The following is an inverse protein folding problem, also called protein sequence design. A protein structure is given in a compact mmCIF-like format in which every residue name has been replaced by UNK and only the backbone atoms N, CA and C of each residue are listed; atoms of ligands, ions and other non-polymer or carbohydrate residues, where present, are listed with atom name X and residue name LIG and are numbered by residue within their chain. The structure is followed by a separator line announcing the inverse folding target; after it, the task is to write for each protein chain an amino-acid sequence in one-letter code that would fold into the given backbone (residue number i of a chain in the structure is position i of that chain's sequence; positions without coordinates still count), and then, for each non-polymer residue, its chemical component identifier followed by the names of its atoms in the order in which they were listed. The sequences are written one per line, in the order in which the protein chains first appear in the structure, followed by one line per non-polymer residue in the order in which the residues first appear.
data_IF_011515777163
#
_entry.id   IF_011515777163
#
_cell.length_a   1.000
_cell.length_b   1.000
_cell.length_c   1.000
_cell.angle_alpha   90.00
_cell.angle_beta   90.00
_cell.angle_gamma   90.00
#
_symmetry.space_group_name_H-M   'P 1'
#
loop_
_entity.id
_entity.type
_entity.pdbx_description
1 polymer ?
#
# COMPACT_ATOMS: atom_id res chain seq x y z
N UNK A 1 -12.00 10.40 36.83
CA UNK A 1 -10.48 10.32 36.64
C UNK A 1 -9.72 11.62 35.69
N UNK A 2 -8.96 12.27 36.64
CA UNK A 2 -8.42 13.36 36.21
C UNK A 2 -7.45 13.20 34.85
N UNK A 3 -7.89 14.09 33.88
CA UNK A 3 -6.51 14.33 32.41
C UNK A 3 -6.12 15.28 32.49
N UNK A 4 -4.83 15.26 32.54
CA UNK A 4 -3.70 16.33 32.16
C UNK A 4 -3.69 17.06 30.95
N UNK A 5 -4.21 16.26 29.81
CA UNK A 5 -3.73 16.38 28.48
C UNK A 5 -4.41 16.98 27.94
N UNK A 6 -6.21 17.21 27.63
CA UNK A 6 -7.24 17.75 27.02
C UNK A 6 -7.95 18.63 27.48
N UNK A 7 -8.43 19.34 26.89
CA UNK A 7 -9.82 20.25 27.76
C UNK A 7 -10.80 19.91 27.96
N UNK A 8 -11.75 20.62 28.65
CA UNK A 8 -13.38 19.97 29.07
C UNK A 8 -13.97 19.55 27.50
N UNK A 9 -14.10 20.21 26.54
CA UNK A 9 -14.71 20.27 25.56
C UNK A 9 -14.16 18.55 24.20
N UNK A 10 -13.31 18.55 24.69
CA UNK A 10 -12.70 17.33 24.45
C UNK A 10 -13.33 16.24 24.78
N UNK A 11 -12.78 16.21 26.24
CA UNK A 11 -12.93 15.02 26.90
C UNK A 11 -14.81 14.63 27.56
N UNK A 12 -15.45 16.30 26.81
CA UNK A 12 -17.26 15.84 27.23
C UNK A 12 -17.82 15.66 25.45
N UNK A 13 -16.95 15.54 24.75
CA UNK A 13 -17.09 14.53 23.54
C UNK A 13 -16.61 13.54 23.33
N UNK A 14 -15.71 13.19 23.99
CA UNK A 14 -14.97 11.61 24.58
C UNK A 14 -15.83 10.87 25.28
N UNK A 15 -16.25 11.82 26.53
CA UNK A 15 -17.17 10.70 27.06
C UNK A 15 -19.03 10.37 26.71
N UNK A 16 -19.13 11.42 25.83
CA UNK A 16 -20.29 11.25 25.26
C UNK A 16 -20.20 9.86 23.91
N UNK A 17 -19.15 10.15 23.49
CA UNK A 17 -19.06 9.21 22.65
C UNK A 17 -18.97 7.52 22.92
N UNK A 18 -18.03 7.35 24.17
CA UNK A 18 -17.78 6.25 24.87
C UNK A 18 -18.88 5.73 25.85
N UNK A 19 -19.78 6.84 25.99
CA UNK A 19 -21.20 6.59 26.88
C UNK A 19 -22.06 5.26 26.17
N UNK A 20 -22.08 5.12 25.01
CA UNK A 20 -22.92 4.62 24.18
C UNK A 20 -22.18 3.04 24.14
N UNK A 21 -21.01 2.75 24.71
CA UNK A 21 -20.39 1.63 25.09
C UNK A 21 -21.44 0.61 25.91
N UNK A 22 -22.13 -0.43 25.73
CA UNK A 22 -22.98 -1.02 27.00
C UNK A 22 -21.79 -2.29 27.80
N UNK A 23 -20.91 -1.96 27.29
CA UNK A 23 -19.49 -2.74 28.65
C UNK A 23 -18.63 -2.23 29.60
N UNK A 24 -18.88 -0.55 29.04
CA UNK A 24 -17.72 0.04 30.17
C UNK A 24 -18.04 0.21 31.75
N UNK A 25 -16.90 0.24 32.35
CA UNK A 25 -16.77 0.33 33.62
C UNK A 25 -17.01 1.79 33.71
N UNK A 26 -17.75 2.21 34.25
CA UNK A 26 -18.51 3.57 34.67
C UNK A 26 -17.50 4.60 35.03
N UNK A 27 -16.06 5.18 34.22
CA UNK A 27 -15.36 6.15 34.55
C UNK A 27 -15.55 7.37 33.79
N UNK A 28 -15.83 8.73 34.40
CA UNK A 28 -15.69 10.01 33.71
C UNK A 28 -14.64 11.04 33.55
N UNK A 29 -13.76 11.19 32.49
CA UNK A 29 -12.87 11.96 32.49
C UNK A 29 -13.08 13.19 32.49
N UNK A 30 -12.20 13.97 33.56
CA UNK A 30 -12.41 15.52 33.92
C UNK A 30 -11.26 16.53 33.75
N UNK A 31 -10.74 17.56 33.46
CA UNK A 31 -9.87 18.14 33.35
C UNK A 31 -9.84 19.49 34.23
N UNK A 32 -8.59 20.37 34.61
CA UNK A 32 -8.49 21.45 35.02
C UNK A 32 -8.21 22.39 33.82
N UNK A 33 -7.64 21.98 32.31
CA UNK A 33 -7.28 22.79 31.15
C UNK A 33 -7.88 23.73 31.04
N UNK A 34 -9.41 24.13 31.34
CA UNK A 34 -9.93 24.75 31.01
C UNK A 34 -11.03 24.10 29.82
N UNK A 35 -12.14 24.93 29.29
CA UNK A 35 -12.96 24.58 28.60
C UNK A 35 -12.32 24.38 26.82
N UNK A 36 -11.52 24.71 26.55
CA UNK A 36 -10.60 24.63 25.44
C UNK A 36 -11.81 25.29 24.21
N UNK A 37 -11.45 25.49 22.78
CA UNK A 37 -11.85 25.51 21.64
C UNK A 37 -13.20 24.13 21.86
N UNK A 38 -14.42 23.92 20.54
CA UNK A 38 -15.01 23.46 20.31
C UNK A 38 -14.78 22.49 19.30
N UNK A 39 -14.88 21.23 19.50
CA UNK A 39 -14.98 19.97 18.31
C UNK A 39 -15.48 20.69 17.09
N UNK A 40 -15.08 20.57 15.88
CA UNK A 40 -15.59 20.81 15.04
C UNK A 40 -16.42 19.22 14.37
N UNK A 41 -17.34 19.31 13.36
CA UNK A 41 -17.38 17.80 12.94
C UNK A 41 -18.25 18.73 11.47
N UNK A 42 -17.18 18.24 10.26
CA UNK A 42 -17.20 18.78 8.66
C UNK A 42 -17.61 17.32 8.01
N UNK A 43 -18.67 17.34 7.30
CA UNK A 43 -18.81 16.33 6.16
C UNK A 43 -18.77 16.60 4.71
N UNK A 44 -18.02 15.76 4.68
CA UNK A 44 -17.43 15.84 2.83
C UNK A 44 -18.09 14.74 1.89
N UNK A 45 -17.93 14.88 0.79
CA UNK A 45 -18.64 14.20 -0.24
C UNK A 45 -17.92 12.64 -0.76
N UNK A 46 -16.77 12.95 -0.51
CA UNK A 46 -15.63 11.96 -0.89
C UNK A 46 -13.96 11.53 -0.44
N UNK A 47 -13.58 10.57 0.19
CA UNK A 47 -12.26 10.86 0.16
C UNK A 47 -11.22 11.58 -0.07
N UNK A 48 -11.38 12.08 -1.38
CA UNK A 48 -10.59 13.42 -1.73
C UNK A 48 -11.04 14.45 -1.21
N UNK A 49 -12.07 14.71 -0.65
CA UNK A 49 -12.51 15.84 -0.39
C UNK A 49 -12.05 16.21 1.17
N UNK A 50 -12.42 14.64 2.08
CA UNK A 50 -11.51 15.13 2.90
C UNK A 50 -10.15 15.32 3.69
N UNK A 51 -9.24 14.49 2.22
CA UNK A 51 -7.54 14.76 2.26
C UNK A 51 -7.31 15.89 1.96
N UNK A 52 -8.23 16.73 1.20
CA UNK A 52 -8.06 18.15 0.64
C UNK A 52 -8.73 18.93 1.72
N UNK A 53 -9.23 18.89 2.35
CA UNK A 53 -9.61 19.87 3.18
C UNK A 53 -8.75 19.65 4.83
N UNK A 54 -8.40 18.49 5.17
CA UNK A 54 -7.28 18.34 6.15
C UNK A 54 -5.91 18.99 5.74
N UNK A 55 -5.58 18.98 4.27
CA UNK A 55 -4.28 19.50 3.97
C UNK A 55 -4.32 21.10 3.50
N UNK A 56 -5.70 21.37 3.35
CA UNK A 56 -5.72 23.17 3.62
C UNK A 56 -6.04 23.57 4.73
N UNK A 57 -6.71 22.48 6.03
CA UNK A 57 -6.55 22.91 7.64
C UNK A 57 -5.43 23.02 7.99
N UNK A 58 -4.54 22.20 8.17
CA UNK A 58 -2.90 22.22 8.02
C UNK A 58 -2.25 23.50 7.43
N UNK A 59 -2.14 23.79 6.32
CA UNK A 59 -2.13 25.01 5.87
C UNK A 59 -2.22 26.29 6.11
N UNK A 60 -3.54 26.25 6.82
CA UNK A 60 -3.87 27.14 7.16
C UNK A 60 -3.21 27.57 8.72
N UNK A 61 -3.73 26.98 9.11
CA UNK A 61 -2.92 26.74 10.93
C UNK A 61 -1.52 27.07 10.74
N UNK A 62 -0.47 26.53 10.03
CA UNK A 62 0.94 26.97 9.67
C UNK A 62 0.56 28.56 9.30
N UNK A 63 -0.25 28.52 8.66
CA UNK A 63 0.16 30.35 7.97
C UNK A 63 -0.13 31.31 9.36
N UNK A 64 -0.88 30.20 10.05
CA UNK A 64 -1.38 31.57 11.59
C UNK A 64 0.10 31.41 12.39
N UNK A 65 0.70 30.67 11.97
CA UNK A 65 2.35 30.59 12.78
C UNK A 65 1.96 29.19 13.84
N UNK A 66 1.10 28.24 13.60
CA UNK A 66 1.34 26.89 14.01
C UNK A 66 2.47 26.01 13.44
N UNK A 67 2.69 24.86 13.98
CA UNK A 67 3.94 24.03 14.08
C UNK A 67 3.67 22.50 13.00
N UNK A 68 3.93 22.02 12.14
CA UNK A 68 3.69 20.79 11.80
C UNK A 68 3.73 19.96 12.75
N UNK A 69 4.48 19.56 13.77
CA UNK A 69 4.79 18.73 14.76
C UNK A 69 3.48 18.56 16.01
N UNK A 70 2.71 20.00 15.64
CA UNK A 70 1.79 20.14 16.64
C UNK A 70 0.33 19.67 16.17
N UNK A 71 0.15 18.83 15.09
CA UNK A 71 -0.72 18.40 14.06
C UNK A 71 -0.47 16.95 14.25
N UNK A 72 -1.51 15.99 14.62
CA UNK A 72 -1.96 14.82 14.14
C UNK A 72 -3.31 14.39 13.37
N UNK A 73 -2.91 13.78 12.76
CA UNK A 73 -4.35 12.82 11.77
C UNK A 73 -4.35 11.60 12.03
N UNK A 74 -5.69 11.16 12.55
CA UNK A 74 -6.02 9.59 13.33
C UNK A 74 -7.08 9.32 12.09
N UNK A 75 -6.76 7.79 11.87
CA UNK A 75 -7.71 7.41 10.95
C UNK A 75 -7.99 6.26 11.48
N UNK A 76 -8.83 5.52 10.76
CA UNK A 76 -9.62 3.88 11.81
C UNK A 76 -9.24 3.13 10.66
N UNK A 77 -9.09 2.99 9.25
CA UNK A 77 -8.42 2.24 8.21
C UNK A 77 -7.26 2.42 7.48
N UNK A 78 -6.31 1.60 7.41
CA UNK A 78 -5.55 1.85 6.63
C UNK A 78 -5.24 2.19 5.36
N UNK A 79 -6.40 2.09 4.58
CA UNK A 79 -6.68 2.35 3.17
C UNK A 79 -7.11 4.23 3.44
N UNK A 80 -7.71 4.21 4.43
CA UNK A 80 -8.04 6.02 4.53
C UNK A 80 -6.15 6.76 3.87
N UNK A 81 -5.23 6.59 4.70
CA UNK A 81 -4.01 6.99 4.54
C UNK A 81 -3.61 7.54 3.38
N UNK A 82 -3.89 6.56 2.08
CA UNK A 82 -3.47 6.73 0.78
C UNK A 82 -3.99 8.24 0.51
N UNK A 83 -4.84 8.41 0.50
CA UNK A 83 -5.82 10.15 0.23
C UNK A 83 -5.27 11.23 0.78
N UNK A 84 -5.04 10.43 1.93
CA UNK A 84 -4.33 12.11 3.14
C UNK A 84 -3.04 12.27 2.60
N UNK A 85 -2.09 11.12 2.73
CA UNK A 85 -0.52 11.21 1.81
C UNK A 85 -0.62 12.02 0.34
N UNK A 86 -0.97 11.45 -0.11
CA UNK A 86 -1.42 12.52 -1.51
C UNK A 86 -1.65 13.64 -1.74
N UNK A 87 -2.24 14.01 -0.74
CA UNK A 87 -2.83 15.84 -0.37
C UNK A 87 -2.03 16.22 0.03
N UNK A 88 -1.15 15.68 1.04
CA UNK A 88 -0.55 16.12 1.92
C UNK A 88 1.40 16.36 1.21
N UNK A 89 1.61 15.41 -0.08
CA UNK A 89 2.87 15.16 -0.73
C UNK A 89 2.58 16.50 -1.59
N UNK A 90 1.29 16.58 -2.25
CA UNK A 90 0.75 17.65 -3.04
C UNK A 90 0.84 18.99 -2.71
N UNK A 91 0.35 19.52 -1.46
CA UNK A 91 0.87 20.53 -1.01
C UNK A 91 2.09 21.06 -0.16
N UNK A 92 3.14 19.94 -0.23
CA UNK A 92 4.29 20.39 0.30
C UNK A 92 4.45 20.09 1.44
N UNK A 93 3.74 19.53 2.47
CA UNK A 93 3.36 19.64 3.90
C UNK A 93 3.81 17.91 4.49
N UNK A 94 4.96 18.49 5.44
CA UNK A 94 5.82 17.34 5.87
C UNK A 94 4.86 16.47 6.64
N UNK A 95 5.11 15.11 6.22
CA UNK A 95 4.14 14.28 7.49
C UNK A 95 5.05 13.03 7.44
N UNK A 96 4.96 12.50 9.00
CA UNK A 96 5.36 11.08 9.29
C UNK A 96 4.33 10.06 9.60
N UNK A 97 4.05 8.46 8.79
CA UNK A 97 3.02 7.65 9.79
C UNK A 97 3.93 7.22 10.95
N UNK A 98 2.85 7.11 11.66
CA UNK A 98 3.09 6.57 12.78
C UNK A 98 2.60 4.83 13.52
N UNK A 99 3.55 3.49 13.27
CA UNK A 99 2.70 2.92 13.50
C UNK A 99 1.53 2.00 12.61
N UNK A 100 1.72 2.54 11.08
CA UNK A 100 1.74 2.40 9.93
C UNK A 100 2.55 2.08 9.03
N UNK A 101 2.49 1.20 7.79
CA UNK A 101 3.18 0.90 6.85
C UNK A 101 2.86 2.04 5.82
N UNK A 102 3.48 3.09 4.92
CA UNK A 102 3.31 4.18 4.43
C UNK A 102 3.07 2.84 3.05
N UNK A 103 1.67 3.55 2.23
CA UNK A 103 0.57 3.07 1.20
C UNK A 103 1.64 2.04 0.12
N UNK A 104 2.73 2.91 -0.50
CA UNK A 104 3.67 2.44 -1.08
C UNK A 104 4.82 1.38 -0.40
N UNK A 105 4.95 1.60 0.89
CA UNK A 105 5.59 0.16 1.31
C UNK A 105 4.56 -1.00 1.83
N UNK A 106 3.52 -1.29 1.41
CA UNK A 106 2.51 -1.96 1.60
C UNK A 106 3.15 -3.46 0.22
N UNK A 107 3.36 -4.43 0.62
CA UNK A 107 4.31 -5.49 -0.30
C UNK A 107 3.49 -5.77 -1.40
N UNK A 108 1.59 -5.51 -0.97
CA UNK A 108 0.35 -5.70 -2.51
C UNK A 108 1.18 -4.49 -3.49
N UNK A 109 0.85 -3.26 -2.70
CA UNK A 109 1.56 -1.92 -3.91
C UNK A 109 2.98 -2.62 -5.06
N UNK A 110 4.24 -3.13 -3.94
CA UNK A 110 5.13 -3.07 -3.97
C UNK A 110 4.91 -4.70 -5.43
N UNK A 111 4.14 -5.47 -5.18
CA UNK A 111 4.00 -6.43 -5.86
C UNK A 111 3.42 -6.29 -7.04
N UNK A 112 2.67 -5.21 -7.32
CA UNK A 112 1.75 -5.03 -8.20
C UNK A 112 2.65 -3.90 -9.00
N UNK A 113 3.53 -3.03 -8.40
CA UNK A 113 4.13 -2.01 -9.15
C UNK A 113 5.35 -2.78 -9.78
N UNK A 114 5.66 -3.70 -9.17
CA UNK A 114 7.17 -4.77 -10.20
C UNK A 114 6.26 -5.34 -10.87
N UNK A 115 5.21 -5.94 -11.19
CA UNK A 115 4.74 -6.62 -12.55
C UNK A 115 4.42 -5.46 -13.24
N UNK A 116 4.14 -4.20 -12.84
CA UNK A 116 3.68 -3.32 -13.91
C UNK A 116 5.07 -2.89 -14.47
N UNK A 117 6.19 -2.65 -13.73
CA UNK A 117 7.21 -2.24 -14.19
C UNK A 117 8.18 -3.55 -14.73
N UNK A 118 8.24 -4.67 -14.60
CA UNK A 118 8.92 -5.86 -15.16
C UNK A 118 7.96 -5.97 -16.86
N UNK A 119 6.80 -6.12 -16.63
CA UNK A 119 6.15 -5.71 -18.01
C UNK A 119 6.67 -4.62 -18.93
N UNK A 120 6.77 -3.33 -18.48
CA UNK A 120 7.61 -2.15 -19.12
C UNK A 120 8.86 -2.58 -19.21
N UNK A 121 9.55 -3.45 -18.40
CA UNK A 121 10.96 -3.32 -18.62
C UNK A 121 11.51 -4.85 -18.43
N UNK A 122 11.32 -6.05 -18.93
CA UNK A 122 11.77 -7.54 -18.48
C UNK A 122 13.22 -7.70 -18.68
N UNK A 123 14.44 -6.56 -18.32
CA UNK A 123 15.62 -6.11 -18.28
C UNK A 123 16.09 -6.01 -16.69
N UNK A 124 14.55 -5.55 -15.75
CA UNK A 124 14.39 -5.38 -14.62
C UNK A 124 14.54 -6.53 -13.63
N UNK A 125 15.22 -7.10 -13.36
CA UNK A 125 16.05 -8.49 -12.51
C UNK A 125 15.56 -8.57 -11.29
N UNK A 126 16.08 -7.50 -10.31
CA UNK A 126 15.16 -6.96 -8.91
C UNK A 126 13.62 -7.10 -9.19
N UNK A 127 13.09 -6.59 -10.07
CA UNK A 127 11.57 -6.88 -10.12
C UNK A 127 10.75 -7.92 -10.92
N UNK A 128 11.89 -8.61 -11.45
CA UNK A 128 11.68 -9.92 -11.82
C UNK A 128 11.65 -10.56 -10.64
N UNK A 129 12.55 -10.84 -9.80
CA UNK A 129 13.09 -11.51 -8.49
C UNK A 129 11.84 -11.42 -7.42
N UNK A 130 11.03 -10.06 -7.48
CA UNK A 130 10.25 -10.18 -6.42
C UNK A 130 8.53 -10.42 -7.25
N UNK A 131 8.40 -10.93 -8.08
CA UNK A 131 7.04 -11.96 -8.72
C UNK A 131 6.91 -12.60 -8.99
N UNK A 132 7.99 -13.68 -9.57
CA UNK A 132 8.74 -14.69 -10.49
C UNK A 132 7.77 -15.56 -9.45
N UNK A 133 7.95 -15.82 -8.28
CA UNK A 133 6.92 -16.74 -7.30
C UNK A 133 5.72 -16.25 -6.29
N UNK A 134 5.62 -14.88 -6.61
CA UNK A 134 4.34 -14.23 -5.95
C UNK A 134 3.14 -14.12 -6.95
N UNK A 135 1.71 -14.59 -6.98
CA UNK A 135 1.86 -15.32 -5.99
C UNK A 135 2.29 -16.75 -6.37
N UNK A 136 2.23 -17.72 -5.00
CA UNK A 136 3.25 -18.80 -4.98
C UNK A 136 2.85 -20.06 -6.33
N UNK A 137 4.03 -20.13 -7.47
CA UNK A 137 3.70 -21.04 -8.73
C UNK A 137 4.86 -21.92 -8.41
N UNK A 138 5.70 -21.87 -7.59
CA UNK A 138 6.10 -23.77 -7.25
C UNK A 138 7.41 -22.93 -7.52
N UNK A 139 8.04 -21.83 -8.26
CA UNK A 139 9.61 -21.85 -8.57
C UNK A 139 10.09 -21.12 -7.45
N UNK A 140 11.09 -22.38 -6.78
CA UNK A 140 11.87 -22.51 -5.49
C UNK A 140 12.75 -21.22 -5.70
N UNK A 141 13.00 -20.68 -4.56
CA UNK A 141 14.41 -19.66 -4.12
C UNK A 141 15.57 -20.33 -4.97
N UNK A 142 15.98 -21.78 -4.69
CA UNK A 142 16.89 -22.41 -5.31
C UNK A 142 17.11 -22.41 -6.82
N UNK A 143 15.95 -22.51 -7.67
CA UNK A 143 15.60 -22.21 -8.96
C UNK A 143 15.67 -20.59 -9.51
N UNK A 144 15.35 -19.86 -8.59
CA UNK A 144 15.56 -18.43 -9.20
C UNK A 144 17.12 -18.16 -8.93
N UNK A 145 17.89 -18.80 -7.63
CA UNK A 145 19.00 -18.55 -7.51
C UNK A 145 20.34 -19.20 -8.51
N UNK A 146 19.97 -20.22 -9.43
CA UNK A 146 20.53 -20.85 -10.67
C UNK A 146 20.31 -19.99 -12.07
N UNK A 147 18.94 -19.48 -12.26
CA UNK A 147 18.51 -18.19 -13.01
C UNK A 147 19.41 -17.19 -12.81
N UNK A 148 19.62 -16.49 -11.50
CA UNK A 148 20.49 -15.58 -11.49
C UNK A 148 22.03 -15.67 -11.43
N UNK A 149 22.55 -17.12 -11.28
CA UNK A 149 23.87 -17.16 -11.73
C UNK A 149 23.85 -17.44 -13.04
N UNK A 150 23.37 -18.09 -14.16
CA UNK A 150 23.32 -18.37 -15.50
C UNK A 150 23.32 -16.85 -15.85
N UNK A 151 22.32 -15.99 -15.61
CA UNK A 151 22.43 -14.50 -16.08
C UNK A 151 23.49 -13.76 -16.08
N UNK A 152 24.32 -14.09 -14.61
CA UNK A 152 25.42 -13.41 -14.39
C UNK A 152 26.60 -13.91 -14.92
N UNK A 153 26.80 -15.23 -15.25
CA UNK A 153 28.05 -15.96 -16.29
C UNK A 153 27.71 -15.47 -17.70
N UNK A 154 26.22 -15.39 -18.39
CA UNK A 154 26.52 -14.63 -19.46
C UNK A 154 26.44 -13.13 -19.97
N UNK A 155 26.22 -12.77 -18.87
CA UNK A 155 26.13 -11.00 -18.98
C UNK A 155 24.62 -11.02 -19.48
N UNK A 156 23.51 -11.76 -19.14
CA UNK A 156 22.19 -11.51 -19.82
C UNK A 156 21.29 -10.97 -18.34
N UNK A 157 20.75 -10.69 -18.91
CA UNK A 157 18.73 -10.38 -17.96
C UNK A 157 18.79 -11.83 -17.98
N UNK A 158 18.12 -11.91 -16.31
CA UNK A 158 17.30 -13.32 -15.62
C UNK A 158 16.06 -13.85 -16.22
N UNK A 159 15.31 -12.52 -17.32
CA UNK A 159 14.18 -12.85 -17.94
C UNK A 159 14.63 -13.49 -19.38
N UNK A 160 15.97 -13.48 -20.25
CA UNK A 160 16.35 -14.02 -21.39
C UNK A 160 16.81 -15.47 -20.81
N UNK A 161 17.01 -15.99 -19.61
CA UNK A 161 17.34 -17.39 -19.29
C UNK A 161 16.30 -17.85 -19.13
N UNK A 162 15.13 -17.32 -18.57
CA UNK A 162 13.69 -17.94 -18.71
C UNK A 162 13.00 -18.18 -20.07
N UNK A 163 13.27 -17.22 -20.93
CA UNK A 163 13.17 -17.63 -22.21
C UNK A 163 13.43 -19.42 -22.20
N UNK A 164 14.77 -18.94 -22.71
CA UNK A 164 15.35 -20.50 -22.81
C UNK A 164 15.81 -21.48 -21.71
N UNK A 165 14.72 -21.87 -20.53
CA UNK A 165 15.10 -22.34 -19.55
C UNK A 165 15.10 -23.74 -19.90
N UNK A 166 14.72 -24.47 -21.06
CA UNK A 166 14.76 -25.57 -21.45
C UNK A 166 16.27 -26.04 -22.06
N UNK A 167 16.99 -25.21 -22.61
CA UNK A 167 18.77 -24.84 -23.22
C UNK A 167 19.18 -25.20 -22.06
N UNK A 168 18.93 -24.81 -20.69
CA UNK A 168 19.79 -25.01 -19.48
C UNK A 168 19.43 -26.40 -18.97
N UNK A 169 20.48 -27.42 -18.56
CA UNK A 169 20.76 -28.55 -17.81
C UNK A 169 19.95 -28.58 -16.57
N UNK A 170 20.22 -27.49 -15.67
CA UNK A 170 20.05 -27.15 -14.10
C UNK A 170 18.61 -26.56 -14.01
N UNK A 171 18.32 -26.32 -15.45
CA UNK A 171 16.35 -25.57 -15.20
C UNK A 171 15.50 -26.11 -15.63
N UNK A 172 15.79 -27.76 -16.48
CA UNK A 172 15.04 -28.57 -17.08
C UNK A 172 13.64 -28.98 -16.05
N UNK A 173 13.90 -29.43 -14.70
CA UNK A 173 12.84 -29.73 -14.11
C UNK A 173 11.79 -28.81 -13.77
N UNK A 174 12.59 -27.28 -13.68
CA UNK A 174 11.58 -26.19 -13.91
C UNK A 174 11.37 -25.19 -14.63
N UNK A 175 12.02 -25.59 -16.00
CA UNK A 175 11.31 -25.08 -17.38
C UNK A 175 10.11 -25.17 -17.57
N UNK A 176 9.14 -26.03 -17.66
CA UNK A 176 7.70 -26.04 -17.44
C UNK A 176 7.25 -24.86 -17.07
N UNK A 177 7.26 -24.29 -15.90
CA UNK A 177 7.04 -23.57 -14.53
C UNK A 177 7.59 -22.20 -15.22
N UNK A 178 8.72 -21.77 -15.69
CA UNK A 178 9.38 -20.66 -15.68
C UNK A 178 8.87 -20.19 -16.76
N UNK A 179 8.30 -21.16 -18.06
CA UNK A 179 7.56 -21.11 -19.28
C UNK A 179 6.44 -20.21 -19.20
N UNK A 180 5.33 -20.67 -18.33
CA UNK A 180 4.66 -20.65 -17.90
C UNK A 180 4.26 -19.31 -17.33
N UNK A 181 5.34 -18.52 -16.47
CA UNK A 181 5.24 -17.26 -16.45
C UNK A 181 6.11 -16.19 -17.49
N UNK A 182 6.82 -16.73 -18.01
CA UNK A 182 7.49 -15.98 -19.55
C UNK A 182 5.93 -15.98 -20.20
N UNK A 183 5.20 -16.86 -20.48
CA UNK A 183 4.26 -16.49 -21.30
C UNK A 183 3.39 -15.79 -20.83
N UNK A 184 2.97 -15.42 -19.70
CA UNK A 184 2.46 -14.60 -18.86
C UNK A 184 2.47 -13.03 -19.09
N UNK A 185 3.45 -13.06 -18.67
CA UNK A 185 4.15 -11.60 -19.51
C UNK A 185 4.37 -11.09 -20.60
N UNK A 186 4.82 -11.60 -21.23
CA UNK A 186 4.35 -11.58 -22.57
C UNK A 186 2.77 -11.42 -23.42
N UNK A 187 2.17 -12.18 -23.19
CA UNK A 187 0.57 -11.95 -23.38
C UNK A 187 0.23 -10.70 -22.32
N UNK A 188 0.94 -10.37 -21.29
CA UNK A 188 0.30 -8.91 -20.51
C UNK A 188 0.91 -7.21 -21.29
N UNK A 189 2.33 -7.99 -21.82
CA UNK A 189 2.96 -6.98 -22.36
C UNK A 189 2.35 -6.48 -23.73
N UNK A 190 2.17 -7.58 -24.66
CA UNK A 190 1.21 -7.32 -25.86
C UNK A 190 0.30 -6.49 -26.09
N UNK A 191 -0.68 -6.38 -24.51
CA UNK A 191 -2.17 -5.52 -24.15
C UNK A 191 -1.45 -4.55 -23.50
N UNK A 192 -0.29 -3.98 -22.95
CA UNK A 192 -0.08 -3.17 -22.08
C UNK A 192 -0.25 -1.60 -23.37
N UNK A 193 0.05 -1.96 -24.48
CA UNK A 193 -0.18 -0.46 -25.54
C UNK A 193 -1.84 -0.65 -25.82
N UNK A 194 -2.73 -1.59 -25.91
CA UNK A 194 -3.91 -1.41 -26.19
C UNK A 194 -5.29 -0.93 -25.67
N UNK A 195 -4.62 -0.88 -24.32
CA UNK A 195 -5.75 -0.48 -22.82
C UNK A 195 -5.39 0.39 -22.21
N UNK A 196 -6.78 1.02 -21.79
CA UNK A 196 -6.22 2.20 -20.42
C UNK A 196 -5.58 1.30 -19.34
N UNK A 197 -4.94 2.71 -18.29
CA UNK A 197 -4.21 1.87 -17.54
C UNK A 197 -4.73 1.13 -16.36
N UNK A 198 -5.79 1.86 -16.14
CA UNK A 198 -6.58 1.37 -14.86
C UNK A 198 -7.30 0.12 -15.15
N UNK A 199 -8.01 -0.38 -16.31
CA UNK A 199 -8.26 -1.79 -17.18
C UNK A 199 -6.83 -2.44 -17.09
N UNK A 200 -5.90 -2.45 -17.77
CA UNK A 200 -5.12 -2.74 -17.75
C UNK A 200 -4.26 -3.04 -16.25
N UNK A 201 -4.57 -2.47 -15.48
CA UNK A 201 -3.94 -2.76 -13.91
C UNK A 201 -5.07 -4.29 -13.46
N UNK A 202 -6.23 -3.87 -13.63
CA UNK A 202 -7.15 -4.98 -13.35
C UNK A 202 -6.86 -6.55 -14.54
N UNK A 203 -6.80 -6.00 -15.00
CA UNK A 203 -6.07 -7.58 -15.84
C UNK A 203 -4.70 -8.39 -15.28
N UNK A 204 -3.72 -7.07 -15.05
CA UNK A 204 -2.83 -8.04 -14.51
C UNK A 204 -2.94 -8.54 -13.00
N UNK A 205 -3.73 -7.95 -12.69
CA UNK A 205 -4.21 -8.09 -11.07
C UNK A 205 -5.18 -9.64 -11.27
N UNK A 206 -5.86 -10.08 -11.86
CA UNK A 206 -6.48 -11.16 -12.37
C UNK A 206 -5.44 -12.41 -13.13
N UNK A 207 -4.98 -11.60 -14.05
CA UNK A 207 -3.88 -12.90 -15.05
C UNK A 207 -2.63 -13.41 -14.13
N UNK A 208 -2.17 -12.34 -13.40
CA UNK A 208 -1.16 -12.98 -12.39
C UNK A 208 -1.51 -14.00 -11.40
N UNK A 209 -2.89 -14.34 -10.95
CA UNK A 209 -3.57 -14.93 -9.87
C UNK A 209 -3.44 -14.02 -8.66
N UNK A 210 -3.00 -13.01 -8.45
CA UNK A 210 -2.98 -11.79 -7.28
C UNK A 210 -4.10 -11.96 -6.75
N UNK A 211 -5.21 -11.23 -7.39
CA UNK A 211 -6.63 -11.23 -6.68
C UNK A 211 -7.05 -12.35 -6.10
N UNK A 212 -7.13 -13.76 -6.53
CA UNK A 212 -7.68 -14.90 -6.08
C UNK A 212 -6.74 -15.35 -5.25
N UNK A 213 -5.28 -14.83 -4.98
CA UNK A 213 -4.08 -15.23 -3.74
C UNK A 213 -4.60 -14.02 -2.74
N UNK A 214 -5.12 -13.04 -2.62
CA UNK A 214 -5.36 -12.26 -1.74
C UNK A 214 -7.00 -12.78 -1.06
N UNK A 215 -7.78 -13.22 -2.08
CA UNK A 215 -9.22 -13.76 -1.90
C UNK A 215 -8.95 -15.07 -0.70
N UNK A 216 -7.96 -15.55 -1.23
CA UNK A 216 -7.84 -16.70 -0.08
C UNK A 216 -6.89 -16.51 0.77
N UNK A 217 -6.48 -15.51 1.15
CA UNK A 217 -5.47 -15.08 2.75
C UNK A 217 -6.29 -14.58 3.64
N UNK A 218 -7.81 -14.55 3.28
CA UNK A 218 -9.11 -13.67 4.08
C UNK A 218 -9.01 -12.37 4.50
N UNK A 219 -7.42 -11.44 3.98
CA UNK A 219 -7.16 -10.64 4.47
C UNK A 219 -8.03 -9.81 3.45
N UNK A 220 -8.98 -8.91 4.83
CA UNK A 220 -10.17 -7.93 4.39
C UNK A 220 -8.80 -6.56 4.45
N UNK A 221 -8.03 -6.33 5.08
CA UNK A 221 -7.24 -5.15 4.99
C UNK A 221 -6.76 -5.02 3.37
N UNK A 222 -6.73 -6.21 2.60
CA UNK A 222 -5.67 -6.46 1.10
C UNK A 222 -6.70 -5.97 0.17
N UNK A 223 -7.49 -5.75 0.68
CA UNK A 223 -9.14 -5.82 -0.51
C UNK A 223 -10.03 -4.59 -0.40
N UNK A 224 -8.98 -3.34 0.10
CA UNK A 224 -9.03 -2.18 -0.22
C UNK A 224 -8.28 -1.23 -0.75
#
# INVERSE_FOLDING_TARGET
EQNYRSTQNILDAANAVIGNNVGRKGKKLWTENGTGERVQIKTVFSESDEANFIASSLMADYTRGGNWRDSAILYRMNAQSNAIEMALRRNGIPYKVVGGMKFFDRAEVKDMLSYLCLIANSADDLRLQRVINVPARGIGSTTIEKVRQLAAEQGLPMYDILQDAEGYADLRRSAGKLRQFVRMIESLTDLSEEMPLPEFYDLVCDRSGYTAALQARGDMESRG
#
